data_IF_406873278488
#
_entry.id   IF_406873278488
#
_cell.length_a   1.000
_cell.length_b   1.000
_cell.length_c   1.000
_cell.angle_alpha   90.00
_cell.angle_beta   90.00
_cell.angle_gamma   90.00
#
_symmetry.space_group_name_H-M   'P 1'
#
loop_
_entity.id
_entity.type
_entity.pdbx_description
1 polymer ?
#
# COMPACT_ATOMS: atom_id res chain seq x y z
N UNK A 1 -19.82 -8.07 -15.69
CA UNK A 1 -18.67 -8.36 -14.96
C UNK A 1 -18.59 -8.22 -13.34
N UNK A 2 -17.83 -9.08 -12.76
CA UNK A 2 -17.98 -9.13 -11.52
C UNK A 2 -17.12 -8.43 -10.85
N UNK A 3 -17.28 -7.67 -9.42
CA UNK A 3 -16.32 -6.63 -9.00
C UNK A 3 -14.61 -7.47 -9.07
N UNK A 4 -14.31 -8.53 -9.21
CA UNK A 4 -13.23 -9.25 -9.20
C UNK A 4 -12.73 -9.13 -11.25
N UNK A 5 -13.46 -9.14 -11.62
CA UNK A 5 -13.09 -8.62 -12.96
C UNK A 5 -12.52 -7.15 -13.41
N UNK A 6 -13.56 -6.11 -12.70
CA UNK A 6 -13.17 -4.58 -12.72
C UNK A 6 -11.84 -4.85 -12.14
N UNK A 7 -11.61 -4.88 -10.77
CA UNK A 7 -10.00 -5.16 -10.09
C UNK A 7 -9.16 -5.60 -10.69
N UNK A 8 -9.50 -6.70 -11.85
CA UNK A 8 -8.14 -7.12 -12.63
C UNK A 8 -7.70 -6.41 -13.87
N UNK A 9 -9.31 -5.47 -13.82
CA UNK A 9 -9.16 -5.04 -15.62
C UNK A 9 -8.05 -3.64 -15.07
N UNK A 10 -8.23 -2.83 -13.76
CA UNK A 10 -7.91 -1.72 -13.64
C UNK A 10 -6.03 -2.44 -13.04
N UNK A 11 -6.02 -3.33 -12.61
CA UNK A 11 -4.58 -3.74 -12.13
C UNK A 11 -3.83 -3.83 -13.55
N UNK A 12 -4.32 -4.32 -14.40
CA UNK A 12 -3.94 -4.61 -16.14
C UNK A 12 -3.47 -3.38 -16.83
N UNK A 13 -4.50 -2.23 -16.75
CA UNK A 13 -4.45 -1.19 -17.72
C UNK A 13 -3.36 0.13 -16.86
N UNK A 14 -3.35 -0.10 -15.28
CA UNK A 14 -2.45 0.47 -14.62
C UNK A 14 -1.05 0.20 -14.66
N UNK A 15 -0.53 -1.06 -15.23
CA UNK A 15 0.96 -1.28 -15.41
C UNK A 15 1.14 -0.71 -16.96
N UNK A 16 0.65 0.22 -17.63
CA UNK A 16 0.98 0.38 -18.70
C UNK A 16 1.52 2.15 -18.72
N UNK A 17 1.48 2.51 -16.85
CA UNK A 17 1.90 4.17 -17.01
C UNK A 17 3.69 3.68 -16.66
N UNK A 18 3.96 4.87 -16.87
CA UNK A 18 5.81 4.99 -16.47
C UNK A 18 6.03 4.48 -14.88
N UNK A 19 7.32 4.03 -15.17
CA UNK A 19 7.64 3.90 -13.64
C UNK A 19 8.69 3.86 -13.27
N UNK A 20 9.64 3.94 -12.27
CA UNK A 20 8.97 4.10 -10.41
C UNK A 20 7.98 5.14 -10.63
N UNK A 21 7.40 5.35 -9.99
CA UNK A 21 6.37 6.55 -10.20
C UNK A 21 6.44 7.26 -8.26
N UNK A 22 6.64 8.24 -8.58
CA UNK A 22 7.09 8.89 -7.02
C UNK A 22 5.83 9.45 -6.35
N UNK A 23 5.41 9.63 -5.47
CA UNK A 23 4.45 10.25 -4.64
C UNK A 23 4.62 10.57 -3.14
N UNK A 24 3.88 11.53 -2.52
CA UNK A 24 4.14 12.08 -1.20
C UNK A 24 2.82 11.83 -0.36
N UNK A 25 2.99 11.47 0.75
CA UNK A 25 1.57 10.83 1.51
C UNK A 25 2.15 11.80 3.11
N UNK A 26 1.49 11.69 3.99
CA UNK A 26 1.76 11.46 5.24
C UNK A 26 2.72 11.93 5.84
N UNK A 27 3.54 12.81 5.18
CA UNK A 27 5.24 13.31 5.17
C UNK A 27 6.14 12.22 4.61
N UNK A 28 5.77 10.83 3.65
CA UNK A 28 6.46 10.19 3.42
C UNK A 28 7.03 10.53 2.03
N UNK A 29 8.05 10.32 1.32
CA UNK A 29 8.41 10.38 -0.17
C UNK A 29 8.40 8.30 -0.42
N UNK A 30 7.25 8.18 -0.98
CA UNK A 30 7.20 6.58 -1.56
C UNK A 30 7.45 6.53 -3.16
N UNK A 31 7.81 5.33 -3.17
CA UNK A 31 8.43 5.12 -4.50
C UNK A 31 6.95 3.79 -5.02
N UNK A 32 6.09 3.75 -5.97
CA UNK A 32 5.71 2.75 -6.57
C UNK A 32 6.41 1.90 -7.93
N UNK A 33 7.00 1.01 -7.53
CA UNK A 33 7.16 0.24 -8.89
C UNK A 33 6.44 -0.75 -9.61
N UNK A 34 6.29 -1.01 -10.91
CA UNK A 34 6.32 -1.72 -11.91
C UNK A 34 5.46 -3.37 -11.50
N UNK A 35 4.01 -3.83 -11.39
CA UNK A 35 3.94 -4.81 -10.95
C UNK A 35 3.04 -4.39 -9.57
N UNK A 36 3.13 -3.05 -8.90
CA UNK A 36 2.43 -3.16 -7.44
C UNK A 36 1.33 -2.24 -8.21
N UNK A 37 0.08 -2.40 -7.06
CA UNK A 37 -1.23 -1.74 -7.18
C UNK A 37 -0.89 -0.23 -7.01
N UNK A 38 -1.71 0.30 -7.98
CA UNK A 38 -1.39 1.68 -7.71
C UNK A 38 -1.96 2.54 -6.74
N UNK A 39 -1.72 3.46 -6.41
CA UNK A 39 -2.64 4.06 -5.29
C UNK A 39 -4.00 4.92 -5.91
N UNK A 40 -3.62 5.72 -6.85
CA UNK A 40 -4.71 6.41 -7.83
C UNK A 40 -6.26 5.59 -7.82
N UNK A 41 -5.90 4.21 -7.76
CA UNK A 41 -7.08 3.53 -8.25
C UNK A 41 -7.80 2.80 -6.83
N UNK A 42 -7.00 2.48 -5.49
CA UNK A 42 -7.92 2.33 -4.78
C UNK A 42 -7.88 3.10 -3.09
N UNK A 43 -8.32 4.28 -3.24
CA UNK A 43 -8.47 5.27 -2.23
C UNK A 43 -8.79 4.72 -0.67
N UNK A 44 -8.28 3.48 -0.54
CA UNK A 44 -9.08 2.94 0.80
C UNK A 44 -7.65 2.98 1.74
N UNK A 45 -6.31 3.19 1.01
CA UNK A 45 -5.24 3.16 1.69
C UNK A 45 -4.97 4.56 1.99
N UNK A 46 -5.97 5.60 2.12
CA UNK A 46 -5.84 6.84 2.94
C UNK A 46 -6.75 7.26 3.56
N UNK A 47 -8.03 6.57 3.67
CA UNK A 47 -8.59 6.49 4.44
C UNK A 47 -8.34 5.41 6.06
N UNK A 48 -7.71 3.96 5.34
CA UNK A 48 -7.25 3.34 6.18
C UNK A 48 -6.47 4.35 7.53
N UNK A 49 -5.43 4.73 6.86
CA UNK A 49 -3.84 5.46 7.08
C UNK A 49 -4.59 6.74 7.84
N UNK A 50 -5.95 7.32 7.76
CA UNK A 50 -6.59 8.77 8.47
C UNK A 50 -7.71 8.07 9.63
N UNK A 51 -7.67 6.56 10.07
CA UNK A 51 -8.75 6.45 10.52
C UNK A 51 -8.32 4.97 11.18
N UNK A 52 -7.04 4.24 11.01
CA UNK A 52 -6.49 3.55 11.87
C UNK A 52 -6.82 3.54 13.33
N UNK A 53 -7.51 2.44 14.15
CA UNK A 53 -6.90 2.78 15.67
C UNK A 53 -6.38 2.89 16.33
N UNK A 54 -6.26 3.33 17.58
CA UNK A 54 -4.98 3.54 18.46
C UNK A 54 -4.24 2.37 18.71
N UNK A 55 -2.36 2.69 17.84
CA UNK A 55 -1.64 1.19 17.68
C UNK A 55 -0.56 1.72 18.55
N UNK A 56 -0.26 2.52 19.34
CA UNK A 56 1.26 2.76 20.24
C UNK A 56 1.57 2.15 20.80
N UNK A 57 2.85 1.25 20.77
CA UNK A 57 3.35 0.25 21.71
C UNK A 57 2.95 -1.09 20.85
N UNK A 58 2.31 -0.96 19.80
CA UNK A 58 1.94 -2.40 19.61
C UNK A 58 2.35 -3.23 18.52
N UNK A 59 2.77 -4.09 18.27
CA UNK A 59 3.26 -5.19 17.40
C UNK A 59 2.05 -5.12 16.33
N UNK A 60 2.33 -5.41 14.86
CA UNK A 60 1.06 -5.29 13.99
C UNK A 60 1.84 -5.62 12.73
N UNK A 61 0.82 -6.69 12.34
CA UNK A 61 0.73 -7.45 11.18
C UNK A 61 -0.74 -6.76 10.44
N UNK A 62 0.48 -6.27 8.95
CA UNK A 62 -0.71 -6.15 7.73
C UNK A 62 -0.44 -6.98 7.06
N UNK A 63 -1.45 -7.26 6.16
CA UNK A 63 -1.43 -8.17 5.00
C UNK A 63 -2.28 -7.57 3.84
N UNK A 64 -1.27 -7.49 2.74
CA UNK A 64 -1.35 -6.75 1.52
C UNK A 64 -0.56 -5.98 1.51
N UNK A 65 0.52 -5.65 1.45
CA UNK A 65 1.23 -4.66 1.95
C UNK A 65 1.43 -3.70 0.59
N UNK A 66 1.29 -4.18 -0.35
CA UNK A 66 0.94 -3.48 -2.02
C UNK A 66 2.39 -2.50 -2.33
N UNK A 67 2.31 -1.03 -1.75
CA UNK A 67 3.43 0.05 -2.05
C UNK A 67 3.47 0.53 -0.60
N UNK A 68 3.45 -0.27 -0.05
CA UNK A 68 3.84 -0.02 1.57
C UNK A 68 3.22 1.29 2.28
N UNK A 69 2.16 2.02 2.12
CA UNK A 69 2.25 3.40 2.57
C UNK A 69 1.36 3.07 4.65
N UNK A 70 0.20 2.04 4.39
CA UNK A 70 -0.47 2.19 5.64
C UNK A 70 0.52 1.19 6.79
N UNK A 71 0.94 0.55 6.61
CA UNK A 71 2.37 -0.30 7.23
C UNK A 71 3.68 0.75 7.19
N UNK A 72 4.38 1.14 6.76
CA UNK A 72 5.10 2.74 6.80
C UNK A 72 4.75 3.54 8.00
N UNK A 73 3.08 4.19 7.52
CA UNK A 73 3.03 5.04 8.04
C UNK A 73 2.82 4.42 9.77
N UNK A 74 2.43 2.88 10.29
CA UNK A 74 2.22 2.85 11.67
C UNK A 74 3.41 2.36 11.87
N UNK A 75 4.75 2.14 11.21
CA UNK A 75 6.58 1.84 11.43
C UNK A 75 6.44 3.47 12.23
N UNK A 76 6.41 4.55 11.11
CA UNK A 76 7.04 5.93 11.67
C UNK A 76 6.40 6.71 13.07
N UNK A 77 4.93 5.88 12.86
CA UNK A 77 4.31 6.73 14.17
C UNK A 77 3.79 5.86 15.23
N UNK A 78 4.74 5.34 16.06
CA UNK A 78 4.75 4.63 16.94
C UNK A 78 4.53 3.04 17.29
N UNK A 79 4.48 2.39 16.09
CA UNK A 79 3.98 0.66 16.38
C UNK A 79 5.12 0.06 17.00
N UNK A 80 5.63 -0.72 17.69
CA UNK A 80 6.21 -0.88 18.49
C UNK A 80 7.00 -2.33 17.67
N UNK A 81 6.43 -2.58 16.74
CA UNK A 81 6.76 -3.87 15.47
C UNK A 81 5.82 -3.54 14.25
N UNK A 82 6.21 -3.94 13.57
CA UNK A 82 5.73 -4.51 12.19
C UNK A 82 6.03 -5.47 11.25
N UNK A 83 5.15 -6.16 11.27
CA UNK A 83 5.17 -7.39 9.73
C UNK A 83 4.65 -7.11 9.09
N UNK A 84 4.54 -6.91 7.91
CA UNK A 84 4.03 -6.72 7.02
C UNK A 84 4.02 -7.70 5.49
N UNK A 85 2.98 -8.46 4.83
CA UNK A 85 2.91 -9.46 3.92
C UNK A 85 2.14 -8.75 2.49
N UNK A 86 2.47 -9.97 1.71
CA UNK A 86 1.61 -9.74 0.34
C UNK A 86 2.04 -11.16 -0.29
N UNK A 87 1.20 -11.48 -1.24
CA UNK A 87 1.03 -12.31 -2.24
C UNK A 87 1.73 -12.03 -3.47
N UNK A 88 1.77 -10.72 -3.89
CA UNK A 88 2.61 -10.36 -4.79
C UNK A 88 4.20 -9.99 -4.22
N UNK A 89 4.84 -11.10 -4.83
CA UNK A 89 6.38 -10.75 -4.21
C UNK A 89 7.19 -9.25 -4.79
N UNK A 90 7.16 -8.64 -5.96
CA UNK A 90 6.97 -7.27 -6.16
C UNK A 90 6.77 -6.35 -5.37
N UNK A 91 5.39 -6.56 -4.22
CA UNK A 91 5.12 -5.36 -3.32
C UNK A 91 5.99 -5.58 -2.25
N UNK A 92 6.26 -6.99 -1.97
CA UNK A 92 7.25 -7.34 -0.93
C UNK A 92 8.32 -6.91 -1.21
N UNK A 93 9.29 -6.13 -2.50
CA UNK A 93 10.42 -6.03 -2.41
C UNK A 93 10.20 -4.40 -3.12
N UNK A 94 9.23 -3.82 -3.07
CA UNK A 94 9.04 -1.93 -3.91
C UNK A 94 10.02 -1.37 -2.86
#
# INVERSE_FOLDING_TARGET
>A
MSELDRIRTTLRTSQQATFPRQMQAFGLDLVVQEGVFPPEHFQSWRWISENFPPFDGKTVLEIGCGFGLPGLLLAKTGALSLLTCDINPRAVAN
#
